data_IF_025177858122
#
_entry.id   IF_025177858122
#
_cell.length_a   1.000
_cell.length_b   1.000
_cell.length_c   1.000
_cell.angle_alpha   90.00
_cell.angle_beta   90.00
_cell.angle_gamma   90.00
#
_symmetry.space_group_name_H-M   'P 1'
#
loop_
_entity.id
_entity.type
_entity.pdbx_description
1 polymer ?
#
# COMPACT_ATOMS: atom_id res chain seq x y z
N UNK A 1 -17.25 8.29 13.44
CA UNK A 1 -17.19 7.83 13.54
C UNK A 1 -16.37 7.61 13.52
N UNK A 2 -16.17 7.23 13.04
CA UNK A 2 -14.88 6.89 13.46
C UNK A 2 -13.98 7.42 12.96
N UNK A 3 -13.12 7.46 13.90
CA UNK A 3 -12.10 7.75 13.62
C UNK A 3 -11.19 6.86 12.66
N UNK A 4 -11.57 5.13 13.29
CA UNK A 4 -11.14 4.40 12.35
C UNK A 4 -11.43 3.76 11.27
N UNK A 5 -12.45 4.56 10.64
CA UNK A 5 -12.47 4.77 9.70
C UNK A 5 -11.36 5.20 9.00
N UNK A 6 -11.30 6.79 9.35
CA UNK A 6 -10.51 7.04 8.23
C UNK A 6 -8.89 7.04 8.27
N UNK A 7 -8.78 6.71 9.44
CA UNK A 7 -7.02 6.34 9.71
C UNK A 7 -6.92 5.13 8.43
N UNK A 8 -8.02 4.41 8.17
CA UNK A 8 -7.50 3.14 7.87
C UNK A 8 -7.96 3.08 6.12
N UNK A 9 -8.55 4.42 5.93
CA UNK A 9 -8.89 4.52 4.36
C UNK A 9 -8.13 4.44 3.46
N UNK A 10 -6.95 5.14 4.13
CA UNK A 10 -5.86 5.52 2.97
C UNK A 10 -5.11 3.90 2.99
N UNK A 11 -4.78 3.50 3.89
CA UNK A 11 -4.07 1.98 3.90
C UNK A 11 -4.80 1.01 3.29
N UNK A 12 -6.20 0.73 2.84
CA UNK A 12 -7.46 -0.14 2.37
C UNK A 12 -7.15 0.54 0.74
N UNK A 13 -7.37 1.45 0.70
CA UNK A 13 -7.31 1.73 -0.64
C UNK A 13 -6.06 1.73 -1.53
N UNK A 14 -4.93 2.09 -0.79
CA UNK A 14 -3.65 1.29 -0.95
C UNK A 14 -3.65 -0.22 -1.94
N UNK A 15 -3.72 -0.63 0.04
CA UNK A 15 -3.67 -2.19 -0.89
C UNK A 15 -4.52 -2.59 -1.70
N UNK A 16 -5.78 -1.81 -1.97
CA UNK A 16 -6.86 -2.54 -2.72
C UNK A 16 -6.29 -2.17 -3.59
N UNK A 17 -5.64 -0.97 -4.44
CA UNK A 17 -5.43 -0.82 -5.79
C UNK A 17 -3.63 -1.32 -5.78
N UNK A 18 -3.08 -1.94 -4.55
CA UNK A 18 -1.75 -2.73 -5.43
C UNK A 18 -2.20 -4.17 -5.72
N UNK A 19 -3.31 -4.34 -5.12
CA UNK A 19 -3.61 -6.00 -5.48
C UNK A 19 -4.47 -6.10 -6.67
N UNK A 20 -5.23 -5.49 -7.12
CA UNK A 20 -5.84 -5.18 -8.15
C UNK A 20 -5.29 -5.13 -9.15
N UNK A 21 -4.31 -4.24 -9.50
CA UNK A 21 -3.32 -3.64 -10.24
C UNK A 21 -2.37 -5.34 -10.76
N UNK A 22 -2.29 -5.36 -9.80
CA UNK A 22 -1.12 -7.04 -9.89
C UNK A 22 -0.09 -6.91 -9.58
N UNK A 23 0.16 -5.58 -8.46
CA UNK A 23 1.58 -4.96 -7.87
C UNK A 23 1.90 -6.26 -6.80
N UNK A 24 0.95 -6.82 -5.90
CA UNK A 24 1.18 -6.90 -5.08
C UNK A 24 0.25 -8.33 -4.82
N UNK A 25 0.45 -9.45 -4.15
CA UNK A 25 -0.79 -10.14 -4.13
C UNK A 25 -1.28 -9.62 -2.09
N UNK A 26 -2.56 -9.89 -1.61
CA UNK A 26 -2.75 -10.10 -0.56
C UNK A 26 -1.75 -10.68 0.59
N UNK A 27 -1.31 -11.63 0.43
CA UNK A 27 -0.78 -12.70 1.21
C UNK A 27 1.10 -11.36 1.20
N UNK A 28 1.08 -11.31 0.30
CA UNK A 28 2.73 -10.42 0.37
C UNK A 28 2.34 -9.14 1.42
N UNK A 29 1.31 -8.04 1.16
CA UNK A 29 0.66 -7.25 2.11
C UNK A 29 0.41 -7.25 3.53
N UNK A 30 0.37 -8.92 3.63
CA UNK A 30 -0.37 -9.27 4.93
C UNK A 30 1.43 -9.42 5.88
N UNK A 31 2.65 -9.95 4.74
CA UNK A 31 3.58 -9.74 5.40
C UNK A 31 3.74 -8.72 6.25
N UNK A 32 4.26 -7.68 4.97
CA UNK A 32 4.50 -6.56 5.30
C UNK A 32 4.48 -5.72 6.51
N UNK A 33 2.49 -5.77 6.34
CA UNK A 33 1.90 -5.18 7.55
C UNK A 33 1.61 -5.94 9.20
N UNK A 34 1.87 -7.24 8.94
CA UNK A 34 2.20 -7.81 10.03
C UNK A 34 3.65 -7.41 10.63
N UNK A 35 5.02 -7.33 10.29
CA UNK A 35 6.07 -6.86 10.69
C UNK A 35 6.36 -5.72 10.63
N UNK A 36 5.66 -4.87 9.94
CA UNK A 36 6.23 -2.90 9.85
C UNK A 36 5.01 -2.04 10.88
N UNK A 37 3.40 -3.03 10.78
CA UNK A 37 2.28 -2.40 11.11
C UNK A 37 1.92 -1.99 9.88
N UNK A 38 0.44 -1.71 10.49
CA UNK A 38 -0.96 -1.47 9.42
C UNK A 38 -1.01 -0.06 9.05
N UNK A 39 0.42 0.51 8.42
CA UNK A 39 0.15 1.72 8.25
C UNK A 39 0.35 1.93 6.39
N UNK A 40 0.47 2.75 6.06
CA UNK A 40 0.82 3.79 4.60
C UNK A 40 2.00 3.82 4.64
N UNK A 41 2.82 4.21 5.36
CA UNK A 41 4.36 3.92 5.21
C UNK A 41 4.93 2.40 5.13
N UNK A 42 4.37 1.65 5.70
CA UNK A 42 4.85 0.16 5.50
C UNK A 42 4.45 -0.48 3.72
N UNK A 43 3.29 0.37 3.63
CA UNK A 43 2.93 0.32 2.10
C UNK A 43 3.82 0.48 0.84
N UNK A 44 3.90 1.89 1.36
CA UNK A 44 4.84 2.62 0.52
C UNK A 44 6.30 2.03 0.48
N UNK A 45 6.99 2.19 1.76
CA UNK A 45 8.46 0.75 1.35
C UNK A 45 8.36 0.00 0.77
N UNK A 46 7.01 -1.09 1.07
CA UNK A 46 7.21 -2.33 -0.31
C UNK A 46 6.84 -1.83 -1.45
N UNK A 47 6.13 -0.78 -1.49
CA UNK A 47 6.53 -0.13 -3.03
C UNK A 47 7.66 0.29 -3.66
N UNK A 48 8.19 0.54 -2.45
CA UNK A 48 9.66 1.36 -2.91
C UNK A 48 11.16 0.37 -3.30
N UNK A 49 10.81 -0.92 -2.20
CA UNK A 49 11.96 -2.38 -2.42
C UNK A 49 11.90 -2.70 -3.31
N UNK A 50 10.17 -2.78 -3.94
CA UNK A 50 9.73 -3.70 -5.31
C UNK A 50 10.32 -2.95 -6.86
N UNK A 51 9.53 -1.92 -6.59
CA UNK A 51 9.26 -1.12 -7.60
C UNK A 51 10.05 0.32 -7.88
N UNK A 52 10.53 0.97 -6.62
CA UNK A 52 11.67 2.06 -6.72
C UNK A 52 10.67 3.09 -6.41
N UNK A 53 9.33 3.27 -6.55
CA UNK A 53 8.56 4.48 -6.06
C UNK A 53 8.30 4.89 -4.99
N UNK A 54 8.11 6.03 -3.95
CA UNK A 54 7.55 6.48 -3.52
C UNK A 54 5.78 5.75 -2.66
N UNK A 55 5.51 5.93 -3.61
CA UNK A 55 3.81 5.92 -3.03
C UNK A 55 3.16 5.40 -4.63
N UNK A 56 2.34 4.66 -4.18
CA UNK A 56 1.14 4.40 -5.40
C UNK A 56 1.30 5.55 -6.40
N UNK A 57 0.66 6.60 -6.21
CA UNK A 57 0.29 7.76 -6.73
C UNK A 57 1.79 7.95 -7.54
N UNK A 58 2.66 7.75 -7.14
CA UNK A 58 3.86 8.01 -8.31
C UNK A 58 4.01 7.13 -8.96
N UNK A 59 3.56 6.00 -8.83
CA UNK A 59 3.78 4.66 -9.08
C UNK A 59 2.47 5.04 -10.86
N UNK A 60 1.22 5.22 -10.71
CA UNK A 60 0.30 5.19 -11.11
C UNK A 60 0.70 6.09 -12.20
N UNK A 61 1.37 7.36 -11.82
CA UNK A 61 1.94 8.95 -12.57
C UNK A 61 2.64 8.25 -13.68
N UNK A 62 3.77 7.42 -13.14
CA UNK A 62 4.89 6.49 -13.70
C UNK A 62 4.85 6.11 -15.38
N UNK A 63 3.40 5.44 -14.80
CA UNK A 63 2.91 5.32 -16.03
C UNK A 63 1.68 4.93 -16.76
N UNK A 64 2.09 6.41 -17.30
CA UNK A 64 1.33 7.25 -17.82
C UNK A 64 2.43 7.55 -18.77
#
# INVERSE_FOLDING_TARGET
MSNIKYYNDEVIYTWDSLVDAGYFTDEELELVTCINGYNIEALNDCIYARYGYRSLEQMEESEL
#
